data_IF_016242421078
#
_entry.id   IF_016242421078
#
_cell.length_a   1.000
_cell.length_b   1.000
_cell.length_c   1.000
_cell.angle_alpha   90.00
_cell.angle_beta   90.00
_cell.angle_gamma   90.00
#
_symmetry.space_group_name_H-M   'P 1'
#
loop_
_entity.id
_entity.type
_entity.pdbx_description
1 polymer ?
#
# COMPACT_ATOMS: atom_id res chain seq x y z
N UNK A 1 -32.50 1.22 7.33
CA UNK A 1 -32.08 1.63 6.67
C UNK A 1 -32.32 1.95 6.92
N UNK A 2 -31.86 2.04 6.58
CA UNK A 2 -32.14 2.83 6.38
C UNK A 2 -31.98 2.73 6.24
N UNK A 3 -31.50 3.01 6.41
CA UNK A 3 -31.05 4.16 5.24
C UNK A 3 -31.22 4.41 5.14
N UNK A 4 -30.50 4.58 4.90
CA UNK A 4 -30.41 5.01 4.18
C UNK A 4 -30.04 4.45 4.16
N UNK A 5 -29.96 4.65 4.16
CA UNK A 5 -29.59 5.56 4.09
C UNK A 5 -29.18 5.81 3.79
N UNK A 6 -29.27 5.99 3.76
CA UNK A 6 -29.18 6.54 2.96
C UNK A 6 -28.30 7.13 2.81
N UNK A 7 -28.36 7.51 2.98
CA UNK A 7 -27.90 8.04 2.65
C UNK A 7 -27.50 8.43 2.16
N UNK A 8 -27.62 8.58 2.25
CA UNK A 8 -27.21 9.09 1.44
C UNK A 8 -26.88 9.05 1.28
N UNK A 9 -27.24 9.69 1.81
CA UNK A 9 -27.36 10.17 0.56
C UNK A 9 -26.21 9.74 0.48
N UNK A 10 -26.41 10.12 0.57
CA UNK A 10 -25.66 10.61 -0.29
C UNK A 10 -25.16 10.30 -0.59
N UNK A 11 -25.09 10.93 -0.64
CA UNK A 11 -25.32 11.02 -0.89
C UNK A 11 -24.55 10.86 -1.46
N UNK A 12 -24.18 10.80 -1.22
CA UNK A 12 -23.36 10.33 -1.53
C UNK A 12 -23.34 10.36 -2.37
N UNK A 13 -23.23 10.42 -2.63
CA UNK A 13 -22.80 9.75 -3.82
C UNK A 13 -21.50 9.35 -3.75
N UNK A 14 -21.54 8.89 -4.09
CA UNK A 14 -20.27 8.53 -4.39
C UNK A 14 -19.96 8.60 -5.09
N UNK A 15 -19.16 9.24 -5.21
CA UNK A 15 -18.47 9.99 -6.64
C UNK A 15 -17.60 8.71 -6.85
N UNK A 16 -18.05 7.68 -7.67
CA UNK A 16 -17.29 7.11 -7.49
C UNK A 16 -15.98 7.64 -7.87
N UNK A 17 -14.98 8.05 -7.96
CA UNK A 17 -13.73 8.45 -8.22
C UNK A 17 -13.54 7.16 -8.85
N UNK A 18 -13.45 7.17 -10.23
CA UNK A 18 -13.07 6.71 -11.39
C UNK A 18 -11.50 6.37 -11.00
N UNK A 19 -11.31 5.88 -10.15
CA UNK A 19 -9.82 5.03 -9.63
C UNK A 19 -9.85 4.04 -10.83
N UNK A 20 -8.77 3.93 -11.50
CA UNK A 20 -8.49 2.37 -12.52
C UNK A 20 -8.72 1.64 -11.17
N UNK A 21 -9.68 0.77 -11.33
CA UNK A 21 -9.47 -0.48 -10.64
C UNK A 21 -8.23 -1.34 -10.68
N UNK A 22 -8.16 -1.22 -9.73
CA UNK A 22 -6.62 -2.43 -10.00
C UNK A 22 -6.79 -3.13 -9.74
N UNK A 23 -7.05 -3.92 -11.02
CA UNK A 23 -6.81 -5.27 -11.00
C UNK A 23 -5.83 -5.82 -11.39
N UNK A 24 -5.06 -5.68 -9.68
CA UNK A 24 -3.95 -6.58 -9.93
C UNK A 24 -4.34 -8.34 -9.54
N UNK A 25 -3.64 -8.41 -10.46
CA UNK A 25 -3.51 -9.96 -10.19
C UNK A 25 -2.96 -10.55 -9.21
N UNK A 26 -3.53 -11.12 -7.82
CA UNK A 26 -2.93 -11.88 -6.72
C UNK A 26 -1.88 -12.45 -7.03
N UNK A 27 -1.10 -12.60 -7.93
CA UNK A 27 -0.30 -13.87 -8.19
C UNK A 27 0.91 -13.03 -9.05
N UNK A 28 0.71 -11.72 -9.28
CA UNK A 28 1.70 -10.53 -9.69
C UNK A 28 2.73 -10.58 -8.69
N UNK A 29 4.12 -10.06 -8.71
CA UNK A 29 5.12 -10.44 -8.05
C UNK A 29 5.28 -8.72 -7.49
N UNK A 30 5.17 -7.97 -8.58
CA UNK A 30 5.07 -6.31 -7.80
C UNK A 30 3.35 -6.24 -8.10
N UNK A 31 3.09 -5.25 -6.79
CA UNK A 31 2.14 -4.52 -6.96
C UNK A 31 2.24 -2.57 -6.52
N UNK A 32 1.45 -2.10 -6.59
CA UNK A 32 1.45 -0.44 -6.12
C UNK A 32 0.13 -0.33 -5.71
N UNK A 33 0.21 0.89 -4.47
CA UNK A 33 -0.97 0.75 -3.70
C UNK A 33 -0.54 2.29 -3.59
N UNK A 34 -2.11 3.20 -3.85
CA UNK A 34 -2.07 4.64 -3.91
C UNK A 34 -1.89 4.89 -2.37
N UNK A 35 -1.41 6.08 -2.10
CA UNK A 35 -1.48 6.76 -1.04
C UNK A 35 -2.72 8.13 -0.91
N UNK A 36 -2.96 8.55 -0.21
CA UNK A 36 -3.73 10.09 -0.16
C UNK A 36 -3.26 10.86 -0.57
N UNK A 37 -1.56 10.98 -0.98
CA UNK A 37 -0.96 11.77 -1.54
C UNK A 37 -1.11 11.50 -2.90
N UNK A 38 -1.88 12.23 -4.06
CA UNK A 38 -1.71 11.77 -5.31
C UNK A 38 -0.46 11.70 -6.28
N UNK A 39 0.64 11.97 -5.77
CA UNK A 39 2.05 11.82 -6.05
C UNK A 39 2.75 10.86 -5.83
N UNK A 40 2.49 10.23 -4.58
CA UNK A 40 2.99 8.82 -4.41
C UNK A 40 2.29 7.62 -4.36
N UNK A 41 3.00 6.44 -4.25
CA UNK A 41 2.51 5.59 -4.26
C UNK A 41 3.62 4.41 -3.77
N UNK A 42 3.02 3.63 -2.83
CA UNK A 42 3.90 2.54 -2.26
C UNK A 42 3.91 0.91 -3.32
N UNK A 43 5.14 0.90 -3.63
CA UNK A 43 5.14 -0.32 -4.17
C UNK A 43 5.73 -1.72 -3.20
N UNK A 44 5.27 -2.80 -3.70
CA UNK A 44 5.49 -3.85 -2.68
C UNK A 44 5.99 -5.00 -3.61
N UNK A 45 6.58 -5.82 -3.04
CA UNK A 45 7.02 -6.98 -4.00
C UNK A 45 6.17 -8.06 -2.88
N UNK A 46 5.22 -8.43 -3.70
CA UNK A 46 4.36 -9.66 -3.10
C UNK A 46 5.17 -10.86 -2.59
N UNK A 47 6.27 -11.11 -3.31
CA UNK A 47 6.49 -12.68 -2.92
C UNK A 47 7.31 -12.46 -1.38
N UNK A 48 8.14 -11.63 -1.17
CA UNK A 48 8.77 -11.30 -0.10
C UNK A 48 8.40 -10.25 1.23
N UNK A 49 8.23 -8.94 0.40
CA UNK A 49 7.44 -8.34 1.68
C UNK A 49 8.63 -6.87 1.69
N UNK A 50 8.99 -6.69 0.67
CA UNK A 50 9.77 -5.47 0.50
C UNK A 50 9.00 -4.09 0.08
N UNK A 51 9.42 -3.15 0.30
CA UNK A 51 8.19 -2.15 0.23
C UNK A 51 9.50 -0.58 -0.56
N UNK A 52 8.70 0.09 -1.43
CA UNK A 52 9.39 1.36 -1.75
C UNK A 52 8.82 2.57 -2.05
N UNK A 53 8.95 3.20 -1.77
CA UNK A 53 8.22 4.46 -2.05
C UNK A 53 8.53 5.24 -3.01
N UNK A 54 7.50 5.51 -4.35
CA UNK A 54 7.58 5.57 -5.37
C UNK A 54 6.68 7.29 -5.66
N UNK A 55 7.15 8.06 -6.65
CA UNK A 55 6.98 9.33 -6.54
C UNK A 55 6.96 9.92 -7.85
N UNK A 56 6.34 10.22 -8.46
CA UNK A 56 5.60 10.51 -9.95
C UNK A 56 5.82 12.17 -9.73
N UNK A 57 6.11 12.47 -11.10
CA UNK A 57 6.16 14.12 -11.69
C UNK A 57 6.28 14.64 -12.70
N UNK A 58 5.51 15.97 -13.24
CA UNK A 58 6.25 16.27 -14.39
C UNK A 58 7.47 17.01 -14.45
N UNK A 59 7.91 17.28 -13.09
CA UNK A 59 8.91 17.26 -13.10
C UNK A 59 10.38 16.26 -12.99
N UNK A 60 10.89 15.98 -13.85
CA UNK A 60 12.05 14.46 -13.88
C UNK A 60 12.76 14.40 -12.28
N UNK A 61 13.36 16.00 -11.91
CA UNK A 61 13.84 16.30 -10.79
C UNK A 61 12.75 15.77 -9.18
N UNK A 62 12.02 15.35 -9.19
CA UNK A 62 11.03 15.06 -8.60
C UNK A 62 10.52 13.91 -8.36
N UNK A 63 11.28 13.38 -9.69
CA UNK A 63 10.73 11.47 -9.59
C UNK A 63 11.66 10.22 -8.45
N UNK A 64 10.84 9.78 -8.23
CA UNK A 64 11.94 9.07 -7.58
C UNK A 64 11.30 7.80 -7.06
N UNK A 65 12.33 6.49 -6.70
CA UNK A 65 12.14 5.23 -5.54
C UNK A 65 12.68 4.91 -5.20
N UNK A 66 12.79 4.91 -3.59
CA UNK A 66 13.30 4.63 -2.74
C UNK A 66 12.89 3.54 -1.60
N UNK A 67 13.80 2.47 -1.04
CA UNK A 67 13.29 1.71 -0.39
C UNK A 67 12.91 1.99 1.19
N UNK A 68 11.51 1.94 1.63
CA UNK A 68 10.96 2.04 2.63
C UNK A 68 11.38 0.88 3.66
N UNK A 69 11.43 0.04 3.02
CA UNK A 69 12.05 -1.33 3.67
C UNK A 69 12.82 -1.96 2.73
N UNK A 70 14.18 -2.76 2.39
CA UNK A 70 14.84 -3.83 1.99
C UNK A 70 15.03 -4.66 2.20
N UNK A 71 14.18 -5.33 3.58
CA UNK A 71 14.50 -6.74 4.34
C UNK A 71 13.25 -7.39 3.66
N UNK A 72 13.97 -8.52 3.37
CA UNK A 72 12.36 -9.56 3.02
C UNK A 72 11.82 -10.59 4.24
N UNK A 73 10.43 -10.48 4.32
CA UNK A 73 10.00 -10.78 5.21
C UNK A 73 9.42 -12.25 5.38
N UNK A 74 10.23 -12.97 4.65
CA UNK A 74 9.99 -14.05 4.66
C UNK A 74 11.58 -14.91 4.39
N UNK A 75 11.62 -15.83 4.69
CA UNK A 75 12.62 -16.83 3.93
C UNK A 75 12.74 -16.87 2.31
N UNK A 76 13.80 -16.84 2.00
CA UNK A 76 13.77 -16.93 0.23
C UNK A 76 13.18 -18.36 -0.04
N UNK A 77 13.71 -19.57 0.02
CA UNK A 77 12.46 -20.79 0.13
C UNK A 77 11.09 -20.28 -0.35
N UNK A 78 11.04 -19.56 0.96
CA UNK A 78 9.13 -19.35 1.08
C UNK A 78 8.37 -18.17 0.20
N UNK A 79 9.98 -17.50 -0.04
CA UNK A 79 8.77 -16.24 -1.13
C UNK A 79 8.33 -16.51 -2.52
N UNK A 80 6.60 -16.36 -2.82
CA UNK A 80 6.06 -16.52 -3.62
C UNK A 80 4.50 -15.60 -3.88
N UNK A 81 4.43 -15.52 -5.13
CA UNK A 81 3.96 -14.18 -5.69
C UNK A 81 2.56 -13.95 -4.93
N UNK A 82 2.10 -13.11 -4.87
CA UNK A 82 0.85 -12.72 -3.62
C UNK A 82 1.08 -12.96 -1.96
N UNK A 83 1.92 -13.44 -1.79
CA UNK A 83 2.31 -14.09 -0.02
C UNK A 83 1.72 -12.62 1.01
N UNK A 84 2.21 -11.75 0.31
CA UNK A 84 2.27 -10.30 1.31
C UNK A 84 1.70 -9.25 0.58
N UNK A 85 0.65 -8.66 1.25
CA UNK A 85 -0.19 -7.56 0.83
C UNK A 85 -0.87 -6.09 1.42
N UNK A 86 -1.39 -4.91 1.05
CA UNK A 86 -0.79 -4.13 1.93
C UNK A 86 -2.46 -3.49 1.84
N UNK A 87 -2.56 -2.96 3.23
CA UNK A 87 -4.32 -2.06 3.48
C UNK A 87 -3.87 -0.84 3.56
N UNK A 88 -5.04 -0.15 3.20
CA UNK A 88 -4.68 1.58 3.61
C UNK A 88 -5.13 1.55 5.26
N UNK A 89 -5.06 2.36 6.24
CA UNK A 89 -5.51 3.01 7.10
C UNK A 89 -6.25 4.32 7.09
N UNK A 90 -6.81 4.97 7.95
CA UNK A 90 -7.29 6.05 7.89
C UNK A 90 -6.47 7.33 8.01
N UNK A 91 -4.77 7.23 8.69
CA UNK A 91 -4.32 7.65 8.21
C UNK A 91 -3.08 7.50 7.39
N UNK A 92 -3.11 8.91 6.62
CA UNK A 92 -2.31 9.09 5.32
C UNK A 92 -1.22 8.18 5.09
N UNK A 93 -0.61 8.52 6.02
CA UNK A 93 0.99 7.96 6.37
C UNK A 93 1.12 5.95 6.44
N UNK A 94 0.31 5.63 7.01
CA UNK A 94 0.14 4.73 7.53
C UNK A 94 -0.30 2.91 6.89
N UNK A 95 -0.06 2.20 6.81
CA UNK A 95 -0.75 0.95 6.10
C UNK A 95 -0.40 -0.06 6.78
N UNK A 96 -0.58 -1.27 6.87
CA UNK A 96 -1.10 -2.39 7.33
C UNK A 96 -0.65 -3.49 6.26
N UNK A 97 0.99 -4.15 6.68
CA UNK A 97 1.03 -5.57 5.64
C UNK A 97 0.84 -6.65 6.36
N UNK A 98 0.02 -7.25 5.48
CA UNK A 98 -0.02 -8.64 5.76
C UNK A 98 0.19 -9.82 5.07
N UNK A 99 1.18 -10.61 5.88
CA UNK A 99 1.78 -11.72 5.22
C UNK A 99 0.17 -13.08 5.47
N UNK A 100 0.00 -13.15 3.94
CA UNK A 100 -1.53 -13.58 3.80
C UNK A 100 -1.32 -15.45 4.50
N UNK A 101 0.63 -15.94 4.13
CA UNK A 101 0.57 -17.14 4.00
C UNK A 101 0.65 -17.58 5.82
N UNK A 102 1.63 -16.48 7.00
CA UNK A 102 1.87 -16.75 8.03
C UNK A 102 0.81 -15.98 8.78
N UNK A 103 -0.38 -15.04 8.84
CA UNK A 103 -0.98 -13.90 9.20
C UNK A 103 0.13 -13.17 9.94
N UNK A 104 1.44 -12.81 9.46
CA UNK A 104 1.88 -11.46 10.43
C UNK A 104 1.37 -10.30 9.88
N UNK A 105 1.51 -9.71 10.84
CA UNK A 105 1.06 -8.16 10.40
C UNK A 105 2.56 -7.31 10.63
N UNK A 106 2.42 -6.30 9.86
CA UNK A 106 3.66 -4.89 10.21
C UNK A 106 2.51 -3.72 10.16
N UNK A 107 2.98 -2.85 10.54
CA UNK A 107 2.53 -1.63 10.17
C UNK A 107 3.95 -0.64 9.82
N UNK A 108 3.56 0.17 8.14
CA UNK A 108 4.51 0.39 7.42
C UNK A 108 3.89 1.97 7.39
N UNK A 109 4.91 2.92 7.82
CA UNK A 109 4.71 3.80 7.14
C UNK A 109 5.49 4.80 6.50
N UNK A 110 5.32 5.51 5.86
CA UNK A 110 5.84 6.62 4.81
C UNK A 110 5.76 7.96 5.20
N UNK A 111 6.42 8.66 5.00
CA UNK A 111 6.43 10.31 4.68
C UNK A 111 7.51 11.14 4.12
N UNK A 112 7.13 12.34 4.49
CA UNK A 112 7.61 13.12 3.03
C UNK A 112 8.95 13.23 3.47
N UNK A 113 10.02 12.51 4.24
CA UNK A 113 11.14 12.78 4.61
C UNK A 113 11.45 10.87 4.93
N UNK A 114 12.72 10.66 4.38
CA UNK A 114 12.96 9.10 4.83
C UNK A 114 13.37 8.72 5.93
N UNK A 115 13.37 10.13 7.12
CA UNK A 115 13.45 9.24 8.50
C UNK A 115 12.05 9.15 8.93
N UNK A 116 11.38 9.63 8.42
CA UNK A 116 9.41 9.42 8.66
C UNK A 116 9.37 7.72 8.47
N UNK A 117 10.15 7.20 7.48
CA UNK A 117 9.88 5.73 7.10
C UNK A 117 10.19 4.76 8.25
N UNK A 118 8.98 3.69 8.43
CA UNK A 118 9.40 3.17 9.07
C UNK A 118 8.74 1.65 9.33
N UNK A 119 8.65 0.72 9.81
CA UNK A 119 8.17 -0.40 9.48
C UNK A 119 8.32 -1.47 10.78
N UNK A 120 7.32 -2.13 11.12
CA UNK A 120 7.26 -2.37 12.74
C UNK A 120 6.70 -3.61 12.82
N UNK A 121 7.18 -4.42 13.20
CA UNK A 121 5.88 -5.90 13.25
C UNK A 121 4.79 -5.53 14.48
N UNK A 122 3.74 -6.00 14.50
CA UNK A 122 2.62 -5.99 15.09
C UNK A 122 2.65 -6.73 15.89
N UNK A 123 2.69 -7.31 17.08
CA UNK A 123 2.66 -8.62 17.86
C UNK A 123 1.04 -8.37 18.61
#
# INVERSE_FOLDING_TARGET
MFLSITIATNAQTEVKINRPEFSQSTTTKFRLFPTQNLWIFIKLDTSNGKLWVVQYSMDANNRFEVALSAIPRCPAENAKNGRFTLYATNNIYTFIMLDQVSGKLWQVQWGNNIDNFMMVEIN
#
